data_IF_329784050703
#
_entry.id   IF_329784050703
#
_cell.length_a   1.000
_cell.length_b   1.000
_cell.length_c   1.000
_cell.angle_alpha   90.00
_cell.angle_beta   90.00
_cell.angle_gamma   90.00
#
_symmetry.space_group_name_H-M   'P 1'
#
loop_
_entity.id
_entity.type
_entity.pdbx_description
1 polymer ?
#
# COMPACT_ATOMS: atom_id res chain seq x y z
N UNK A 1 -25.95 -7.37 6.39
CA UNK A 1 -26.24 -7.23 4.70
C UNK A 1 -26.88 -8.71 3.71
N UNK A 2 -27.49 -8.49 3.01
CA UNK A 2 -27.83 -9.79 1.83
C UNK A 2 -26.28 -9.65 1.14
N UNK A 3 -25.70 -11.01 0.86
CA UNK A 3 -24.36 -11.21 0.14
C UNK A 3 -25.06 -10.63 -1.30
N UNK A 4 -24.00 -10.16 -1.76
CA UNK A 4 -24.07 -9.30 -3.17
C UNK A 4 -23.94 -10.69 -4.70
N UNK A 5 -25.46 -10.21 -5.23
CA UNK A 5 -25.49 -11.45 -6.36
C UNK A 5 -24.53 -11.41 -7.64
N UNK A 6 -24.25 -12.66 -8.22
CA UNK A 6 -23.62 -12.67 -9.27
C UNK A 6 -23.25 -11.17 -10.25
N UNK A 7 -24.50 -11.33 -10.63
CA UNK A 7 -24.14 -9.70 -11.40
C UNK A 7 -23.93 -8.59 -11.22
N UNK A 8 -23.60 -8.11 -9.34
CA UNK A 8 -23.11 -6.96 -8.58
C UNK A 8 -21.46 -7.42 -8.64
N UNK A 9 -21.44 -8.88 -8.38
CA UNK A 9 -19.82 -9.33 -8.27
C UNK A 9 -19.55 -9.47 -9.83
N UNK A 10 -19.81 -9.72 -10.81
CA UNK A 10 -18.98 -9.25 -12.25
C UNK A 10 -19.22 -8.00 -12.70
N UNK A 11 -20.22 -6.48 -11.80
CA UNK A 11 -19.97 -5.66 -12.20
C UNK A 11 -19.02 -5.00 -11.76
N UNK A 12 -18.70 -4.66 -10.21
CA UNK A 12 -17.39 -4.72 -9.51
C UNK A 12 -16.26 -4.71 -9.84
N UNK A 13 -16.26 -6.67 -10.56
CA UNK A 13 -14.86 -6.62 -11.04
C UNK A 13 -14.67 -5.88 -12.07
N UNK A 14 -15.93 -5.91 -13.04
CA UNK A 14 -15.42 -5.14 -14.42
C UNK A 14 -14.91 -3.68 -14.27
N UNK A 15 -15.44 -3.04 -13.18
CA UNK A 15 -15.33 -1.41 -12.74
C UNK A 15 -13.74 -2.11 -12.35
N UNK A 16 -12.94 -2.06 -11.55
CA UNK A 16 -11.97 -2.53 -11.06
C UNK A 16 -10.66 -2.78 -12.23
N UNK A 17 -11.19 -3.09 -13.39
CA UNK A 17 -10.47 -3.11 -14.75
C UNK A 17 -10.54 -1.71 -15.43
N UNK A 18 -11.33 -1.05 -14.84
CA UNK A 18 -11.45 0.07 -16.04
C UNK A 18 -10.74 0.96 -15.45
N UNK A 19 -10.08 2.26 -16.49
CA UNK A 19 -8.92 2.61 -15.77
C UNK A 19 -9.29 4.39 -15.18
N UNK A 20 -9.64 4.64 -14.27
CA UNK A 20 -9.93 5.96 -13.43
C UNK A 20 -9.01 7.22 -14.35
N UNK A 21 -10.03 8.15 -14.02
CA UNK A 21 -9.11 9.53 -14.79
C UNK A 21 -7.83 9.54 -14.34
N UNK A 22 -6.97 9.77 -15.40
CA UNK A 22 -5.42 10.08 -14.63
C UNK A 22 -5.50 11.36 -14.08
N UNK A 23 -4.74 11.28 -12.91
CA UNK A 23 -4.25 12.34 -12.17
C UNK A 23 -2.88 13.21 -12.33
N UNK A 24 -2.45 14.76 -12.01
CA UNK A 24 -0.92 15.10 -12.17
C UNK A 24 -0.61 14.34 -10.93
N UNK A 25 0.59 13.98 -11.09
CA UNK A 25 1.31 13.34 -9.90
C UNK A 25 3.03 13.75 -9.90
N UNK A 26 3.01 14.21 -8.50
CA UNK A 26 3.98 14.68 -8.22
C UNK A 26 5.35 14.46 -8.22
N UNK A 27 6.83 14.25 -8.58
CA UNK A 27 8.23 13.86 -8.18
C UNK A 27 7.92 12.96 -7.24
N UNK A 28 8.55 11.67 -7.58
CA UNK A 28 8.71 10.44 -6.65
C UNK A 28 9.45 10.97 -5.40
N UNK A 29 9.53 10.96 -4.03
CA UNK A 29 9.83 11.56 -2.96
C UNK A 29 11.48 11.11 -3.13
N UNK A 30 12.68 11.72 -2.83
CA UNK A 30 14.06 11.45 -3.20
C UNK A 30 14.51 11.31 -1.22
N UNK A 31 14.97 10.37 -0.87
CA UNK A 31 15.90 9.84 0.34
C UNK A 31 16.29 11.13 0.55
N UNK A 32 16.79 11.92 1.51
CA UNK A 32 17.02 13.09 2.71
C UNK A 32 16.23 14.16 2.28
N UNK A 33 15.10 14.52 1.24
CA UNK A 33 14.53 14.93 1.12
C UNK A 33 12.67 15.22 1.99
N UNK A 34 12.59 16.24 2.41
CA UNK A 34 11.32 16.45 2.97
C UNK A 34 9.77 15.36 2.49
N UNK A 35 9.33 14.52 3.52
CA UNK A 35 8.14 13.79 2.98
C UNK A 35 7.16 14.87 2.74
N UNK A 36 6.63 14.32 1.49
CA UNK A 36 5.22 15.18 1.35
C UNK A 36 4.16 15.10 2.08
N UNK A 37 3.53 16.32 2.18
CA UNK A 37 2.67 16.61 3.47
C UNK A 37 1.25 16.60 2.69
N UNK A 38 -0.06 15.63 3.72
CA UNK A 38 -1.20 16.07 2.87
C UNK A 38 -2.17 15.89 3.83
N UNK A 39 -3.74 16.67 4.19
CA UNK A 39 -4.43 16.84 5.00
C UNK A 39 -4.79 14.83 5.76
N UNK A 40 -5.19 14.03 4.97
CA UNK A 40 -5.45 12.83 4.98
C UNK A 40 -4.42 11.90 5.55
N UNK A 41 -2.78 12.26 4.95
CA UNK A 41 -1.89 11.70 5.77
C UNK A 41 -0.64 12.37 6.40
N UNK A 42 -0.54 12.10 8.00
CA UNK A 42 -0.16 13.12 8.36
C UNK A 42 1.10 12.34 9.60
N UNK A 43 2.28 11.72 8.82
CA UNK A 43 3.34 11.14 9.88
C UNK A 43 3.23 11.12 11.48
N UNK A 44 3.45 10.24 12.45
CA UNK A 44 3.50 11.05 13.61
C UNK A 44 4.67 11.92 14.12
N UNK A 45 3.93 12.74 14.86
CA UNK A 45 5.40 13.25 15.26
C UNK A 45 5.59 13.22 16.37
N UNK A 46 7.10 13.23 16.28
CA UNK A 46 8.49 12.93 16.85
C UNK A 46 8.41 10.95 16.73
N UNK A 47 7.79 9.91 16.32
CA UNK A 47 7.85 9.18 15.37
C UNK A 47 8.35 8.57 13.99
N UNK A 48 9.76 7.57 13.91
CA UNK A 48 9.82 7.32 12.76
C UNK A 48 8.77 6.61 12.26
N UNK A 49 8.03 7.04 11.19
CA UNK A 49 6.95 6.07 10.12
C UNK A 49 7.38 5.40 9.03
N UNK A 50 6.31 4.42 9.00
CA UNK A 50 6.97 3.37 7.51
C UNK A 50 5.38 3.74 7.80
N UNK A 51 4.72 3.83 5.73
CA UNK A 51 3.99 4.18 5.06
C UNK A 51 3.94 3.19 3.79
N UNK A 52 2.82 2.49 3.97
CA UNK A 52 2.67 1.60 2.41
C UNK A 52 1.41 2.25 1.98
N UNK A 53 1.31 2.14 0.63
CA UNK A 53 0.34 2.56 0.11
C UNK A 53 0.13 0.70 -0.90
N UNK A 54 -1.36 0.52 -0.95
CA UNK A 54 -1.95 -0.47 -1.17
C UNK A 54 -2.12 -0.82 -2.89
N UNK A 55 -1.94 -1.21 -3.66
CA UNK A 55 -2.19 -1.98 -4.77
C UNK A 55 -4.03 -1.46 -5.20
N UNK A 56 -4.53 -2.06 -4.30
CA UNK A 56 -6.07 -2.07 -4.32
C UNK A 56 -6.62 -3.09 -3.05
N UNK A 57 -7.57 -2.99 -1.98
CA UNK A 57 -8.50 -4.06 -1.59
C UNK A 57 -8.61 -5.10 -2.52
N UNK A 58 -8.53 -6.68 -2.13
CA UNK A 58 -8.30 -7.77 -2.82
C UNK A 58 -7.39 -8.33 -4.01
N UNK A 59 -6.19 -7.21 -4.04
CA UNK A 59 -4.88 -7.95 -4.52
C UNK A 59 -4.11 -8.76 -3.65
N UNK A 60 -3.89 -9.69 -3.49
CA UNK A 60 -3.30 -11.17 -3.04
C UNK A 60 -1.69 -10.88 -2.64
N UNK A 61 -0.82 -9.65 -3.61
CA UNK A 61 0.25 -8.48 -2.83
C UNK A 61 -0.46 -8.15 -1.50
N UNK A 62 -1.40 -6.73 -2.12
CA UNK A 62 -1.66 -5.82 -1.41
C UNK A 62 -1.81 -6.86 0.58
N UNK A 63 -2.41 -7.66 0.16
CA UNK A 63 -3.02 -8.59 1.65
C UNK A 63 -1.54 -8.56 2.08
N UNK A 64 -0.49 -9.75 1.25
CA UNK A 64 1.09 -9.68 1.93
C UNK A 64 1.02 -8.55 2.66
N UNK A 65 1.76 -7.22 1.41
CA UNK A 65 1.99 -6.57 2.31
C UNK A 65 1.77 -5.91 2.96
N UNK A 66 0.29 -6.00 3.41
CA UNK A 66 -0.60 -5.40 5.02
C UNK A 66 -0.14 -5.85 5.71
N UNK A 67 -0.35 -7.63 5.72
CA UNK A 67 -0.20 -8.81 7.06
C UNK A 67 1.76 -8.03 7.16
N UNK A 68 2.61 -8.28 6.63
CA UNK A 68 3.98 -7.95 6.72
C UNK A 68 4.08 -6.78 7.50
N UNK A 69 3.01 -5.52 7.20
CA UNK A 69 3.22 -4.08 8.27
C UNK A 69 2.21 -4.54 9.22
N UNK A 70 0.93 -5.06 9.32
CA UNK A 70 0.55 -5.35 10.80
C UNK A 70 1.69 -6.31 11.89
N UNK A 71 2.46 -7.42 11.72
CA UNK A 71 2.75 -8.26 11.93
C UNK A 71 4.19 -6.91 12.39
N UNK A 72 4.71 -6.18 11.31
CA UNK A 72 5.87 -5.66 12.01
C UNK A 72 5.08 -4.52 12.73
N UNK A 73 4.17 -3.59 12.94
CA UNK A 73 3.96 -3.01 13.87
C UNK A 73 3.83 -3.39 15.19
N UNK A 74 2.79 -4.72 15.23
CA UNK A 74 2.95 -5.08 16.18
C UNK A 74 3.97 -5.46 16.67
N UNK A 75 5.31 -5.97 16.28
CA UNK A 75 7.02 -6.16 17.02
C UNK A 75 7.47 -4.81 17.46
N UNK A 76 7.54 -3.60 16.32
CA UNK A 76 7.83 -2.78 16.71
C UNK A 76 6.96 -1.26 17.30
N UNK A 77 6.03 -1.49 18.15
CA UNK A 77 5.17 -0.67 18.67
C UNK A 77 5.62 -0.66 20.20
N UNK A 78 5.41 0.95 20.46
CA UNK A 78 5.39 1.66 19.76
C UNK A 78 6.14 2.81 19.51
N UNK A 79 7.48 2.31 18.92
CA UNK A 79 8.53 2.86 18.54
C UNK A 79 8.45 3.35 17.62
N UNK A 80 8.01 2.59 16.12
CA UNK A 80 7.47 2.80 15.22
C UNK A 80 6.03 2.89 14.30
N UNK A 81 5.70 4.15 14.16
CA UNK A 81 3.82 4.44 13.56
C UNK A 81 4.16 3.86 12.14
N UNK A 82 3.33 2.75 11.83
CA UNK A 82 2.74 2.35 10.77
C UNK A 82 1.56 2.38 10.29
N UNK A 83 1.65 3.36 8.42
CA UNK A 83 0.74 3.33 8.52
C UNK A 83 0.25 2.81 6.48
N UNK A 84 -0.95 2.27 7.02
CA UNK A 84 -1.24 1.43 5.17
C UNK A 84 -2.43 2.15 4.54
N UNK A 85 -2.12 2.82 3.42
CA UNK A 85 -3.17 3.52 2.17
C UNK A 85 -3.75 3.02 1.43
N UNK A 86 -5.26 2.94 1.58
CA UNK A 86 -6.09 2.56 0.64
C UNK A 86 -6.66 3.90 -0.55
N UNK A 87 -6.67 3.30 -1.59
CA UNK A 87 -7.86 3.83 -2.39
C UNK A 87 -8.88 3.20 -2.28
N UNK A 88 -9.21 1.89 -2.03
CA UNK A 88 -10.81 1.50 -2.33
C UNK A 88 -11.88 2.69 -1.11
N UNK A 89 -12.61 2.71 -1.36
CA UNK A 89 -13.73 3.23 -0.79
C UNK A 89 -13.93 2.73 0.98
N UNK A 90 -14.04 3.61 1.90
CA UNK A 90 -13.87 3.54 3.13
C UNK A 90 -14.69 2.27 3.78
N UNK A 91 -16.01 2.02 3.00
CA UNK A 91 -16.80 0.90 3.68
C UNK A 91 -15.51 -0.30 3.23
N UNK A 92 -15.39 -0.44 1.67
CA UNK A 92 -14.98 -1.94 1.19
C UNK A 92 -13.17 -1.73 2.13
N UNK A 93 -12.70 -0.90 2.59
CA UNK A 93 -11.33 -0.80 3.11
C UNK A 93 -11.49 -1.80 4.18
N UNK A 94 -12.65 -1.18 5.45
CA UNK A 94 -12.66 -1.69 6.44
C UNK A 94 -13.31 -3.56 6.75
N UNK A 95 -14.76 -3.67 5.76
CA UNK A 95 -15.07 -5.34 5.12
C UNK A 95 -13.61 -5.75 5.06
N UNK A 96 -11.94 -5.01 4.10
CA UNK A 96 -11.11 -6.08 3.51
C UNK A 96 -10.45 -6.07 4.66
N UNK A 97 -10.05 -4.75 5.71
CA UNK A 97 -9.42 -4.92 6.94
C UNK A 97 -9.63 -6.30 7.73
N UNK A 98 -10.85 -6.13 8.42
CA UNK A 98 -12.14 -7.22 9.22
C UNK A 98 -11.51 -8.47 8.51
N UNK A 99 -11.38 -8.61 7.30
CA UNK A 99 -11.16 -10.43 6.82
C UNK A 99 -9.65 -10.69 6.77
N UNK A 100 -8.92 -9.63 6.66
CA UNK A 100 -6.82 -10.28 6.28
C UNK A 100 -6.90 -10.62 7.90
N UNK A 101 -7.82 -9.77 9.19
CA UNK A 101 -6.94 -10.11 10.28
C UNK A 101 -7.39 -9.12 10.93
N UNK A 102 -7.70 -8.04 11.14
CA UNK A 102 -7.78 -6.60 11.36
C UNK A 102 -6.13 -5.49 11.30
N UNK A 103 -6.26 -4.46 11.57
CA UNK A 103 -5.14 -3.37 11.33
C UNK A 103 -4.32 -3.56 12.89
N UNK A 104 -4.42 -4.08 13.96
CA UNK A 104 -3.79 -4.32 15.23
C UNK A 104 -3.07 -2.68 15.29
N UNK A 105 -1.60 -2.51 15.34
CA UNK A 105 -1.40 -1.17 15.88
C UNK A 105 -0.87 -0.58 14.76
N UNK A 106 -1.43 -0.90 13.06
CA UNK A 106 -1.18 -0.13 12.33
C UNK A 106 -2.40 1.05 11.62
N UNK A 107 -1.92 2.03 11.82
CA UNK A 107 -3.29 2.94 11.41
C UNK A 107 -3.46 2.85 9.83
N UNK A 108 -5.11 2.82 9.35
CA UNK A 108 -5.30 2.15 7.71
C UNK A 108 -5.86 3.83 7.74
N UNK A 109 -5.52 4.34 6.44
CA UNK A 109 -5.78 5.67 5.80
C UNK A 109 -6.42 5.60 4.53
N UNK A 110 -7.89 6.13 4.18
CA UNK A 110 -8.88 5.73 2.74
C UNK A 110 -8.65 6.93 2.10
N UNK A 111 -8.15 7.20 0.69
CA UNK A 111 -7.45 7.67 -0.22
C UNK A 111 -7.92 7.17 -1.54
N UNK A 112 -9.17 7.24 -1.16
CA UNK A 112 -10.52 6.74 -2.40
C UNK A 112 -9.94 7.54 -3.77
N UNK A 113 -9.63 8.88 -3.78
CA UNK A 113 -9.49 10.34 -4.66
C UNK A 113 -7.72 9.98 -5.10
N UNK A 114 -6.76 9.16 -4.43
CA UNK A 114 -5.76 8.85 -4.59
C UNK A 114 -4.80 10.15 -4.58
N UNK A 115 -5.53 11.41 -3.88
CA UNK A 115 -4.87 12.31 -3.85
C UNK A 115 -2.90 12.51 -3.13
N UNK A 116 -3.40 11.55 -1.86
CA UNK A 116 -2.00 11.06 -1.35
C UNK A 116 -1.22 10.58 -2.12
N UNK A 117 -1.64 9.25 -2.95
CA UNK A 117 -0.72 8.85 -4.06
C UNK A 117 -0.47 9.63 -4.90
N UNK A 118 -0.96 10.22 -5.14
CA UNK A 118 -0.18 11.62 -6.44
C UNK A 118 1.01 12.53 -5.86
N UNK A 119 0.48 12.68 -4.64
CA UNK A 119 1.26 13.78 -3.65
C UNK A 119 2.79 12.99 -3.51
N UNK A 120 2.31 11.77 -3.34
CA UNK A 120 3.73 10.54 -3.11
C UNK A 120 4.57 10.13 -4.47
N UNK A 121 3.89 10.57 -5.38
CA UNK A 121 4.34 10.48 -6.82
C UNK A 121 4.19 8.78 -7.12
N UNK A 122 2.92 8.70 -6.90
CA UNK A 122 2.62 7.27 -7.55
C UNK A 122 1.06 7.57 -7.90
N UNK A 123 1.48 6.89 -9.46
CA UNK A 123 0.49 7.07 -10.47
C UNK A 123 -0.14 5.62 -10.67
N UNK A 124 -1.04 5.68 -11.94
CA UNK A 124 -1.32 4.74 -12.59
C UNK A 124 -0.02 3.81 -13.09
N UNK A 125 -0.13 2.53 -13.38
CA UNK A 125 0.91 1.77 -14.39
C UNK A 125 0.05 1.41 -15.14
N UNK A 126 0.79 0.97 -16.40
CA UNK A 126 0.39 0.65 -17.64
C UNK A 126 -0.28 -0.70 -17.72
N UNK A 127 -1.34 -1.36 -18.80
CA UNK A 127 -1.41 -2.75 -18.56
C UNK A 127 -0.59 -3.67 -18.31
N UNK A 128 0.22 -3.55 -19.53
CA UNK A 128 1.52 -4.99 -18.85
C UNK A 128 2.00 -5.33 -17.47
N UNK A 129 1.71 -4.53 -16.51
CA UNK A 129 2.46 -4.67 -15.11
C UNK A 129 1.07 -5.10 -14.20
N UNK A 130 0.43 -5.64 -14.73
CA UNK A 130 -1.08 -6.23 -13.98
C UNK A 130 -1.50 -7.53 -14.82
N UNK A 131 -0.74 -8.07 -15.43
CA UNK A 131 -1.13 -9.41 -16.07
C UNK A 131 -0.84 -10.12 -16.66
N UNK A 132 0.69 -10.08 -16.58
CA UNK A 132 1.76 -11.04 -16.56
C UNK A 132 1.38 -12.48 -16.33
N UNK A 133 1.98 -13.61 -17.15
CA UNK A 133 2.31 -14.92 -16.95
C UNK A 133 2.73 -15.24 -14.95
N UNK A 134 3.88 -14.22 -15.22
CA UNK A 134 4.32 -14.21 -13.58
C UNK A 134 3.85 -14.10 -12.74
N UNK A 135 2.52 -12.60 -12.98
CA UNK A 135 1.92 -12.39 -11.46
C UNK A 135 1.16 -13.39 -11.23
N UNK A 136 0.44 -14.35 -12.24
CA UNK A 136 -0.70 -15.40 -12.61
C UNK A 136 0.53 -16.50 -11.36
N UNK A 137 1.69 -16.76 -11.57
CA UNK A 137 2.18 -17.79 -11.32
C UNK A 137 2.38 -17.38 -9.87
N UNK A 138 3.00 -16.44 -9.29
CA UNK A 138 3.06 -15.54 -7.66
C UNK A 138 2.06 -16.16 -7.27
N UNK A 139 0.53 -15.29 -7.59
CA UNK A 139 -0.61 -15.35 -6.98
C UNK A 139 -0.87 -16.74 -6.32
N UNK A 140 -0.99 -17.61 -7.29
CA UNK A 140 -0.94 -19.54 -7.11
C UNK A 140 -0.17 -19.69 -6.04
N UNK A 141 1.23 -19.18 -5.89
CA UNK A 141 2.39 -19.52 -5.12
C UNK A 141 2.15 -18.95 -4.21
N UNK A 142 1.59 -17.77 -3.57
CA UNK A 142 1.35 -17.08 -2.30
C UNK A 142 -0.36 -17.63 -1.81
N UNK A 143 -1.07 -18.49 -2.66
CA UNK A 143 -1.91 -18.87 -1.98
C UNK A 143 -1.94 -20.64 -1.82
N UNK A 144 -0.69 -21.17 -2.64
CA UNK A 144 -0.03 -22.44 -2.24
C UNK A 144 0.83 -22.21 -0.31
N UNK A 145 0.99 -21.48 -0.46
CA UNK A 145 1.97 -21.48 0.76
C UNK A 145 1.34 -20.70 1.87
N UNK A 146 1.11 -19.84 1.55
CA UNK A 146 0.45 -18.31 2.75
C UNK A 146 -1.15 -18.90 3.26
N UNK A 147 -1.70 -19.31 2.21
CA UNK A 147 -3.31 -18.85 1.87
C UNK A 147 -3.69 -18.15 1.43
N UNK A 148 -3.23 -17.05 0.92
CA UNK A 148 -3.87 -15.61 -0.16
C UNK A 148 -3.84 -16.05 -1.21
N UNK A 149 -4.96 -16.02 -1.38
CA UNK A 149 -6.01 -16.21 -2.72
C UNK A 149 -6.49 -14.61 -3.30
N UNK A 150 -6.34 -14.47 -4.79
CA UNK A 150 -6.91 -13.54 -5.16
C UNK A 150 -8.40 -13.34 -4.90
N UNK A 151 -8.77 -12.00 -4.74
CA UNK A 151 -10.21 -11.84 -3.97
C UNK A 151 -10.86 -10.93 -5.15
N UNK A 152 -12.06 -10.93 -4.91
CA UNK A 152 -13.24 -9.84 -5.42
C UNK A 152 -12.57 -8.17 -4.77
N UNK A 153 -12.49 -7.06 -5.93
CA UNK A 153 -11.87 -6.25 -5.85
C UNK A 153 -13.65 -5.61 -5.35
N UNK A 154 -13.73 -5.17 -4.37
CA UNK A 154 -15.20 -4.34 -4.17
C UNK A 154 -15.35 -3.10 -4.68
N UNK A 155 -13.88 -2.19 -4.84
CA UNK A 155 -13.55 -1.05 -5.26
C UNK A 155 -12.41 -0.97 -5.39
N UNK A 156 -12.00 0.87 -5.82
CA UNK A 156 -11.00 0.88 -6.35
C UNK A 156 -10.18 0.52 -7.70
N UNK A 157 -9.37 0.56 -8.18
CA UNK A 157 -8.71 0.13 -9.30
C UNK A 157 -7.11 -0.85 -9.18
N UNK A 158 -7.47 -1.57 -10.16
CA UNK A 158 -6.31 -2.46 -10.42
C UNK A 158 -4.88 -1.62 -11.11
N UNK A 159 -4.92 -0.72 -11.34
CA UNK A 159 -4.31 0.10 -12.25
C UNK A 159 -3.32 1.07 -11.79
N UNK A 160 -3.42 1.47 -9.63
CA UNK A 160 -2.95 2.13 -8.83
C UNK A 160 -1.45 1.39 -8.59
N UNK A 161 -0.49 1.80 -8.66
CA UNK A 161 1.04 1.60 -8.38
C UNK A 161 0.89 1.67 -6.64
N UNK A 162 1.27 0.88 -6.20
CA UNK A 162 1.63 0.82 -4.99
C UNK A 162 2.68 0.90 -4.41
N UNK A 163 3.40 1.40 -3.22
CA UNK A 163 4.60 1.49 -2.46
C UNK A 163 5.14 1.61 -1.62
N UNK A 164 5.58 1.39 -0.89
CA UNK A 164 6.37 2.11 0.72
C UNK A 164 7.54 2.89 0.56
N UNK A 165 7.43 3.90 1.66
CA UNK A 165 8.09 4.48 2.23
C UNK A 165 8.66 4.96 3.94
N UNK A 166 9.67 5.09 4.24
CA UNK A 166 10.48 4.98 5.47
C UNK A 166 10.23 7.08 5.97
N UNK A 167 9.74 7.60 6.60
CA UNK A 167 9.61 8.86 7.39
C UNK A 167 10.60 8.89 8.61
N UNK A 168 11.96 9.63 8.87
CA UNK A 168 12.24 9.53 10.21
C UNK A 168 11.68 10.78 11.19
N UNK A 169 11.76 11.12 12.49
CA UNK A 169 11.08 11.43 13.10
C UNK A 169 11.00 12.86 12.55
N UNK A 170 11.87 13.76 11.90
CA UNK A 170 11.91 14.79 11.58
C UNK A 170 11.19 14.71 10.13
N UNK A 171 10.46 14.23 9.89
CA UNK A 171 9.69 14.49 8.50
C UNK A 171 11.00 14.02 6.98
N UNK A 172 11.66 13.76 7.51
CA UNK A 172 12.69 13.27 6.26
C UNK A 172 12.61 11.72 5.72
N UNK A 173 12.06 11.39 4.57
CA UNK A 173 12.59 10.21 3.77
C UNK A 173 13.73 9.55 4.14
N UNK A 174 13.74 8.22 4.67
CA UNK A 174 14.71 7.68 4.75
C UNK A 174 14.57 6.32 3.26
N UNK A 175 13.69 6.24 3.22
CA UNK A 175 13.41 4.61 1.94
C UNK A 175 12.17 5.02 1.51
N UNK A 176 12.69 4.35 0.13
CA UNK A 176 11.68 4.23 -1.15
C UNK A 176 11.58 2.78 -1.61
N UNK A 177 10.27 2.72 -1.77
CA UNK A 177 10.62 1.64 -2.63
C UNK A 177 8.72 1.42 -3.30
N UNK A 178 8.89 2.10 -4.62
CA UNK A 178 7.83 1.81 -5.81
C UNK A 178 7.87 0.41 -5.92
N UNK A 179 6.74 -0.22 -6.24
CA UNK A 179 6.63 -1.43 -6.81
C UNK A 179 6.44 -1.29 -8.22
N UNK A 180 7.56 -2.22 -9.02
CA UNK A 180 7.70 -2.02 -10.13
C UNK A 180 6.51 -3.14 -11.16
N UNK A 181 6.22 -4.46 -10.42
CA UNK A 181 5.45 -4.67 -10.91
C UNK A 181 4.24 -5.38 -9.78
N UNK A 182 2.41 -5.95 -10.18
CA UNK A 182 1.82 -6.09 -9.23
C UNK A 182 2.27 -7.14 -7.91
N UNK A 183 3.11 -7.89 -8.15
CA UNK A 183 3.73 -8.82 -7.36
C UNK A 183 5.16 -8.35 -6.02
N UNK A 184 4.95 -7.02 -6.30
CA UNK A 184 6.29 -6.74 -5.54
C UNK A 184 5.56 -6.36 -4.11
N UNK A 185 6.11 -7.08 -3.09
CA UNK A 185 6.51 -6.97 -1.46
C UNK A 185 7.13 -5.81 -1.11
N UNK A 186 6.93 -4.92 -0.18
CA UNK A 186 8.21 -4.22 0.81
C UNK A 186 8.77 -4.74 1.23
N UNK A 187 10.08 -4.48 1.37
CA UNK A 187 10.63 -5.19 2.48
C UNK A 187 11.13 -4.37 3.89
N UNK A 188 9.81 -4.85 4.71
CA UNK A 188 10.06 -3.89 5.87
C UNK A 188 11.34 -3.99 6.97
N UNK A 189 12.28 -4.91 6.86
CA UNK A 189 13.64 -5.29 7.24
C UNK A 189 14.36 -3.66 6.61
N UNK A 190 14.32 -3.92 5.60
CA UNK A 190 15.16 -3.11 4.55
C UNK A 190 14.70 -1.26 5.43
N UNK A 191 12.84 -1.20 4.83
CA UNK A 191 12.75 0.50 5.74
C UNK A 191 13.96 0.46 7.79
N UNK A 192 13.27 -0.54 8.08
CA UNK A 192 13.72 -0.28 9.14
C UNK A 192 15.52 -0.35 9.31
N UNK A 193 16.16 -0.51 8.50
CA UNK A 193 17.84 -0.40 8.85
C UNK A 193 17.90 1.15 8.38
N UNK A 194 17.40 1.79 7.29
CA UNK A 194 17.18 2.57 7.12
C UNK A 194 16.73 4.07 7.78
N UNK A 195 15.99 3.79 8.56
CA UNK A 195 15.62 4.71 9.56
C UNK A 195 16.36 4.54 11.15
N UNK A 196 17.44 3.75 11.17
CA UNK A 196 18.32 3.53 11.97
C UNK A 196 19.28 4.16 11.43
N UNK A 197 20.06 3.94 10.61
CA UNK A 197 21.41 4.19 9.81
C UNK A 197 21.25 6.05 10.26
N UNK A 198 22.35 6.29 10.58
CA UNK A 198 22.94 7.70 11.44
C UNK A 198 23.27 7.98 9.36
N UNK A 199 23.08 9.21 9.85
CA UNK A 199 23.47 9.88 8.43
C UNK A 199 25.06 9.83 8.27
N UNK A 200 25.78 9.51 7.91
CA UNK A 200 27.28 9.65 7.72
C UNK A 200 27.78 10.81 7.32
N UNK A 201 28.19 11.71 7.95
CA UNK A 201 28.47 12.98 7.55
C UNK A 201 29.48 13.16 6.61
N UNK A 202 29.43 13.07 5.31
CA UNK A 202 30.18 13.04 4.29
C UNK A 202 31.34 14.36 4.46
N UNK A 203 33.02 13.63 5.28
CA UNK A 203 33.68 14.67 5.48
C UNK A 203 34.61 15.53 4.29
#
# INVERSE_FOLDING_TARGET
>A
MPPPTLGQLFTKEFQSFKSPPPKEVAPLPKVGEPAPTHDKLKPAPDKPTIIVFLRHCGCPFAEKAFRNLTAFSNKHHPQIHCIAVSHSDQQATDDWVEHVGGAWETEVVVDEERDVYAAWGLGLSSYWHAIGPFSIYNAVQLGKNEGIWNRTTESGTRWQVGGAFAVDKKGVVKWVSVARTASEVPDMDAALRALIEVPTEAT
#
